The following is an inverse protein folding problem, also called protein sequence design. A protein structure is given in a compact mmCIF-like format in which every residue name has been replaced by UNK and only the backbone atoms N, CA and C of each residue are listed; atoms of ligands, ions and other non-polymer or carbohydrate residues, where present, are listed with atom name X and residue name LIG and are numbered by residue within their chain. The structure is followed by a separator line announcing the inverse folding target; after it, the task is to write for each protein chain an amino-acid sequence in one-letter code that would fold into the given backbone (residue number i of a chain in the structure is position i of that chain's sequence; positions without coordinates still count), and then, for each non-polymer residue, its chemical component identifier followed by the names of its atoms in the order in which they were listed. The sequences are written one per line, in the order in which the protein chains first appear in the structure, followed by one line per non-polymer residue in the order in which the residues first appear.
data_IF_717449982681
#
_entry.id   IF_717449982681
#
_cell.length_a   1.000
_cell.length_b   1.000
_cell.length_c   1.000
_cell.angle_alpha   90.00
_cell.angle_beta   90.00
_cell.angle_gamma   90.00
#
_symmetry.space_group_name_H-M   'P 1'
#
loop_
_entity.id
_entity.type
_entity.pdbx_description
1 polymer ?
#
# COMPACT_ATOMS: atom_id res chain seq x y z
N UNK A 1 1.95 1.93 65.20
CA UNK A 1 0.97 1.26 64.26
C UNK A 1 0.72 2.50 63.25
N UNK A 2 1.63 1.93 62.15
CA UNK A 2 1.85 3.45 61.00
C UNK A 2 1.78 2.13 59.93
N UNK A 3 0.29 2.20 59.03
CA UNK A 3 0.37 1.31 57.51
C UNK A 3 1.86 1.35 56.52
N UNK A 4 1.96 0.89 56.41
CA UNK A 4 3.08 0.67 55.30
C UNK A 4 2.23 1.14 54.16
N UNK A 5 2.32 2.05 53.19
CA UNK A 5 1.94 2.05 51.68
C UNK A 5 2.37 0.90 50.57
N UNK A 6 1.32 -0.03 50.10
CA UNK A 6 1.37 -1.12 49.52
C UNK A 6 1.78 -0.47 47.98
N UNK A 7 3.50 -0.98 47.94
CA UNK A 7 4.58 -1.41 46.41
C UNK A 7 3.35 -1.35 45.65
N UNK A 8 2.76 -0.68 44.81
CA UNK A 8 2.20 -0.45 43.26
C UNK A 8 3.40 -1.50 42.58
N UNK A 9 3.68 -2.65 42.15
CA UNK A 9 4.15 -3.14 41.43
C UNK A 9 3.21 -3.49 40.40
N UNK A 10 3.32 -3.42 39.22
CA UNK A 10 2.40 -3.80 37.85
C UNK A 10 2.59 -5.47 38.02
N UNK A 11 1.44 -5.72 37.64
CA UNK A 11 1.65 -7.29 37.71
C UNK A 11 1.79 -7.89 36.33
N UNK A 12 2.59 -8.48 36.24
CA UNK A 12 4.09 -9.33 35.20
C UNK A 12 2.83 -10.45 34.50
N UNK A 13 1.90 -10.82 33.90
CA UNK A 13 1.03 -11.29 33.55
C UNK A 13 1.50 -10.94 31.74
N UNK A 14 1.55 -10.18 30.96
CA UNK A 14 2.04 -10.38 29.90
C UNK A 14 0.70 -10.19 28.83
N UNK A 15 -0.38 -10.31 29.35
CA UNK A 15 -1.26 -11.09 28.66
C UNK A 15 -2.52 -9.42 28.30
N UNK A 16 -2.22 -9.11 27.04
CA UNK A 16 -3.14 -8.06 26.52
C UNK A 16 -4.23 -8.42 26.51
N UNK A 17 -5.48 -7.39 27.37
CA UNK A 17 -6.72 -7.73 27.35
C UNK A 17 -7.60 -7.24 26.72
N UNK A 18 -7.20 -7.19 25.69
CA UNK A 18 -7.91 -6.73 24.36
C UNK A 18 -8.21 -8.09 23.03
N UNK A 19 -9.29 -8.34 23.16
CA UNK A 19 -9.07 -9.46 21.74
C UNK A 19 -9.44 -8.94 20.64
N UNK A 20 -8.43 -8.99 19.55
CA UNK A 20 -7.91 -8.36 18.25
C UNK A 20 -7.38 -9.62 17.38
N UNK A 21 -6.95 -9.12 16.49
CA UNK A 21 -6.14 -9.97 15.18
C UNK A 21 -4.29 -9.08 15.67
N UNK A 22 -3.28 -10.19 15.73
CA UNK A 22 -2.23 -9.08 16.21
C UNK A 22 -1.04 -9.64 14.92
N UNK A 23 -0.23 -8.59 14.04
CA UNK A 23 0.71 -9.35 13.08
C UNK A 23 1.70 -9.65 13.86
N UNK A 24 2.46 -10.63 14.51
CA UNK A 24 2.99 -11.03 14.97
C UNK A 24 4.42 -11.64 14.05
N UNK A 25 5.61 -10.74 14.22
CA UNK A 25 6.55 -11.51 13.92
C UNK A 25 6.93 -13.22 14.32
N UNK A 26 6.51 -13.58 13.94
CA UNK A 26 7.38 -15.42 14.14
C UNK A 26 8.64 -15.89 14.43
N UNK A 27 9.29 -15.40 15.25
CA UNK A 27 10.25 -16.24 14.95
C UNK A 27 10.68 -17.73 14.77
N UNK A 28 10.62 -18.06 13.93
CA UNK A 28 10.91 -19.56 13.69
C UNK A 28 12.18 -20.21 13.28
N UNK A 29 12.79 -20.86 14.70
CA UNK A 29 14.13 -20.99 15.22
C UNK A 29 15.22 -21.48 13.74
N UNK A 30 15.05 -20.92 12.49
CA UNK A 30 15.45 -21.50 11.50
C UNK A 30 15.11 -20.44 10.02
N UNK A 31 14.41 -19.35 10.61
CA UNK A 31 13.86 -18.75 9.02
C UNK A 31 14.14 -17.18 9.54
N UNK A 32 14.39 -16.38 7.75
CA UNK A 32 13.51 -14.48 8.25
C UNK A 32 12.32 -14.77 8.71
N UNK A 33 12.01 -13.74 9.41
CA UNK A 33 10.56 -13.88 9.91
C UNK A 33 9.66 -13.26 8.82
N UNK A 34 8.51 -14.33 9.62
CA UNK A 34 7.66 -14.63 8.79
C UNK A 34 6.97 -14.12 9.99
N UNK A 35 5.61 -12.84 9.21
CA UNK A 35 4.48 -12.21 9.66
C UNK A 35 3.07 -12.93 9.59
N UNK A 36 2.56 -12.79 10.70
CA UNK A 36 1.44 -13.78 10.64
C UNK A 36 -0.02 -13.31 11.26
N UNK A 37 -1.00 -13.03 10.66
CA UNK A 37 -2.58 -12.58 11.63
C UNK A 37 -2.94 -13.74 12.57
N UNK A 38 -2.18 -13.08 13.77
CA UNK A 38 -2.86 -13.93 14.71
C UNK A 38 -4.32 -13.23 15.59
N UNK A 39 -5.52 -14.09 16.32
CA UNK A 39 -6.20 -14.13 16.90
C UNK A 39 -6.54 -13.91 17.88
N UNK A 40 -6.46 -12.97 18.72
CA UNK A 40 -5.98 -12.78 20.32
C UNK A 40 -7.59 -13.50 20.91
N UNK A 41 -8.70 -13.62 20.57
CA UNK A 41 -10.34 -13.64 21.27
C UNK A 41 -10.18 -15.37 21.59
N UNK A 42 -9.53 -16.25 21.08
CA UNK A 42 -9.67 -17.37 21.74
C UNK A 42 -8.42 -18.59 22.25
N UNK A 43 -7.10 -17.86 21.60
CA UNK A 43 -6.05 -18.32 22.23
C UNK A 43 -5.82 -19.32 20.55
N UNK A 44 -6.61 -19.20 20.17
CA UNK A 44 -6.26 -20.37 18.70
C UNK A 44 -5.34 -20.13 17.82
N UNK A 45 -4.80 -20.88 17.29
CA UNK A 45 -4.19 -21.45 16.19
C UNK A 45 -5.06 -22.03 14.83
N UNK A 46 -5.73 -21.52 13.50
CA UNK A 46 -5.65 -22.32 12.69
C UNK A 46 -5.12 -22.74 11.64
N UNK A 47 -4.91 -23.92 11.32
CA UNK A 47 -3.92 -23.70 9.99
C UNK A 47 -4.62 -24.58 9.13
N UNK A 48 -4.01 -24.98 7.82
CA UNK A 48 -4.41 -24.89 6.94
C UNK A 48 -5.08 -26.04 6.34
N UNK A 49 -5.58 -26.73 7.06
CA UNK A 49 -6.58 -27.77 6.84
C UNK A 49 -7.81 -27.74 7.92
N UNK A 50 -7.94 -26.08 8.83
CA UNK A 50 -8.79 -26.34 9.86
C UNK A 50 -8.69 -26.87 11.17
N UNK A 51 -7.52 -27.15 11.42
CA UNK A 51 -7.23 -27.83 12.82
C UNK A 51 -6.53 -26.41 13.72
N UNK A 52 -7.48 -26.27 14.80
CA UNK A 52 -7.62 -25.32 16.11
C UNK A 52 -6.52 -25.86 16.94
N UNK A 53 -5.26 -25.38 17.02
CA UNK A 53 -4.55 -25.37 17.82
C UNK A 53 -4.43 -24.18 19.39
N UNK A 54 -3.98 -24.70 20.74
CA UNK A 54 -4.28 -23.81 22.00
C UNK A 54 -2.91 -23.94 22.38
N UNK A 55 -2.23 -22.75 22.67
CA UNK A 55 -0.76 -23.28 23.16
C UNK A 55 -0.74 -23.52 24.45
N UNK A 56 -0.22 -24.56 25.11
CA UNK A 56 0.42 -25.33 26.23
C UNK A 56 0.94 -24.30 26.84
N UNK A 57 0.90 -24.31 28.34
CA UNK A 57 1.66 -23.99 29.83
C UNK A 57 2.81 -23.39 28.91
N UNK A 58 4.04 -24.09 28.27
CA UNK A 58 5.30 -23.78 28.01
C UNK A 58 5.39 -23.04 26.52
N UNK A 59 4.09 -22.45 26.06
CA UNK A 59 3.89 -21.68 24.85
C UNK A 59 4.09 -22.90 23.67
N UNK A 60 3.66 -23.98 23.39
CA UNK A 60 3.89 -24.99 22.21
C UNK A 60 2.52 -25.18 22.20
N UNK A 61 1.96 -24.84 20.28
CA UNK A 61 0.85 -25.36 20.29
C UNK A 61 0.39 -26.59 20.18
N UNK A 62 -0.43 -27.23 20.75
CA UNK A 62 -1.23 -28.02 20.92
C UNK A 62 -2.31 -28.18 19.83
N UNK A 63 -2.94 -29.42 18.98
CA UNK A 63 -4.31 -29.38 18.30
C UNK A 63 -5.29 -29.47 19.71
N UNK A 64 -5.82 -28.52 19.60
CA UNK A 64 -7.41 -28.38 20.31
C UNK A 64 -8.33 -29.10 19.95
N UNK A 65 -8.62 -30.53 20.31
CA UNK A 65 -10.15 -32.00 20.35
C UNK A 65 -10.81 -30.77 20.33
N UNK A 66 -12.03 -30.61 19.33
CA UNK A 66 -12.97 -29.42 19.37
C UNK A 66 -14.37 -30.11 20.30
N UNK A 67 -14.80 -29.16 21.36
CA UNK A 67 -16.00 -29.78 21.74
C UNK A 67 -17.18 -29.65 20.65
N UNK A 68 -18.39 -29.91 21.26
CA UNK A 68 -19.33 -30.06 20.53
C UNK A 68 -20.16 -28.76 20.82
N UNK A 69 -20.27 -27.55 19.90
CA UNK A 69 -20.81 -26.91 20.42
C UNK A 69 -21.99 -26.35 21.05
N UNK A 70 -22.11 -25.65 22.18
CA UNK A 70 -22.90 -25.33 23.41
C UNK A 70 -23.38 -23.74 22.97
N UNK A 71 -24.83 -23.37 23.30
CA UNK A 71 -24.85 -21.69 22.89
C UNK A 71 -24.20 -20.95 23.82
N UNK A 72 -24.29 -19.92 23.60
CA UNK A 72 -23.75 -18.70 24.18
C UNK A 72 -25.22 -18.37 25.06
N UNK A 73 -24.84 -17.48 26.44
CA UNK A 73 -25.93 -16.86 27.40
C UNK A 73 -25.30 -15.20 26.87
N UNK A 74 -26.42 -14.59 27.13
CA UNK A 74 -26.53 -12.92 26.72
C UNK A 74 -25.70 -12.19 28.09
N UNK A 75 -24.74 -11.41 27.36
CA UNK A 75 -24.35 -10.17 28.63
C UNK A 75 -24.80 -8.87 28.65
N UNK A 76 -24.66 -8.59 29.55
CA UNK A 76 -25.86 -7.07 29.49
C UNK A 76 -24.41 -5.81 29.23
N UNK A 77 -25.05 -4.69 28.61
CA UNK A 77 -24.43 -3.15 28.34
C UNK A 77 -23.62 -2.27 29.28
N UNK A 78 -22.66 -1.87 28.69
CA UNK A 78 -22.32 -1.03 29.24
C UNK A 78 -21.51 0.65 28.69
N UNK A 79 -21.69 1.53 29.72
CA UNK A 79 -21.81 3.02 28.76
C UNK A 79 -20.41 3.73 28.19
N UNK A 80 -20.85 4.78 28.02
CA UNK A 80 -19.96 5.33 27.30
C UNK A 80 -19.59 6.45 28.25
N UNK A 81 -17.93 6.68 28.50
CA UNK A 81 -17.54 7.99 29.09
C UNK A 81 -16.47 8.54 28.10
N UNK A 82 -16.81 9.90 27.99
CA UNK A 82 -15.68 10.75 26.95
C UNK A 82 -14.49 10.89 28.09
N UNK A 83 -13.80 11.72 27.16
CA UNK A 83 -12.46 12.38 27.31
C UNK A 83 -11.76 13.71 26.24
N UNK A 84 -11.77 14.22 26.73
CA UNK A 84 -11.56 15.92 25.46
C UNK A 84 -10.05 15.69 25.92
N UNK A 85 -8.96 15.43 24.95
CA UNK A 85 -8.06 16.28 24.91
C UNK A 85 -7.22 17.23 23.58
N UNK A 86 -6.69 18.20 24.76
CA UNK A 86 -6.37 19.44 24.37
C UNK A 86 -4.86 19.90 23.09
N UNK A 87 -5.02 20.43 22.47
CA UNK A 87 -4.44 20.89 21.20
C UNK A 87 -3.01 21.56 22.09
N UNK A 88 -1.94 21.53 21.57
CA UNK A 88 -0.67 22.11 21.75
C UNK A 88 0.25 22.57 20.56
N UNK A 89 -0.23 23.76 20.01
CA UNK A 89 0.48 24.21 19.38
C UNK A 89 2.28 24.37 19.26
N UNK A 90 3.42 23.71 18.13
CA UNK A 90 4.34 24.01 18.47
C UNK A 90 4.86 24.79 17.19
N UNK A 91 5.41 25.99 17.47
CA UNK A 91 6.03 26.96 16.23
C UNK A 91 7.45 26.64 15.57
N UNK A 92 7.57 26.51 14.17
CA UNK A 92 8.08 26.24 13.23
C UNK A 92 9.47 26.46 13.32
N UNK A 93 10.77 25.77 13.02
CA UNK A 93 12.54 25.98 13.30
C UNK A 93 12.86 26.94 11.70
N UNK A 94 13.85 27.86 12.67
CA UNK A 94 14.12 28.34 11.57
C UNK A 94 15.06 27.66 10.78
N UNK A 95 15.19 28.24 9.05
CA UNK A 95 15.91 28.09 7.94
C UNK A 95 17.38 27.86 7.88
N UNK A 96 18.25 27.13 7.36
CA UNK A 96 19.54 27.85 7.08
C UNK A 96 19.97 28.69 5.82
N UNK A 97 21.11 29.14 5.86
CA UNK A 97 21.66 30.01 4.84
C UNK A 97 22.26 29.46 3.79
N UNK A 98 22.15 29.22 2.02
CA UNK A 98 23.20 28.07 1.17
C UNK A 98 23.96 28.81 0.71
N UNK A 99 25.35 29.00 1.56
CA UNK A 99 26.32 29.64 0.47
C UNK A 99 26.69 28.90 -1.13
N UNK A 100 27.23 30.08 -1.62
CA UNK A 100 27.82 30.42 -3.03
C UNK A 100 28.48 29.24 -3.69
N UNK A 101 28.43 28.27 -4.80
CA UNK A 101 29.55 27.58 -5.52
C UNK A 101 30.55 28.67 -6.18
N UNK A 102 31.29 27.97 -6.27
CA UNK A 102 32.70 29.04 -6.89
C UNK A 102 32.39 29.00 -8.55
N UNK A 103 32.62 29.63 -9.01
CA UNK A 103 32.53 29.75 -10.94
C UNK A 103 34.00 29.12 -11.60
N UNK A 104 33.85 28.15 -12.33
CA UNK A 104 34.84 27.33 -13.15
C UNK A 104 35.26 28.19 -14.43
N UNK A 105 36.24 28.33 -14.15
CA UNK A 105 37.32 29.46 -15.53
C UNK A 105 37.11 28.05 -16.86
N UNK A 106 36.93 28.69 -17.87
CA UNK A 106 36.97 27.91 -19.13
C UNK A 106 38.42 28.52 -19.86
N UNK A 107 39.65 27.75 -19.51
CA UNK A 107 40.87 28.02 -20.68
C UNK A 107 41.82 27.17 -20.91
N UNK A 108 41.72 26.37 -21.82
CA UNK A 108 42.90 25.87 -22.62
C UNK A 108 42.44 25.20 -24.06
N UNK A 109 42.25 25.24 -24.96
CA UNK A 109 42.29 24.17 -26.46
C UNK A 109 43.28 24.68 -26.94
N UNK A 110 44.08 23.16 -26.63
CA UNK A 110 45.25 22.98 -27.32
C UNK A 110 44.99 22.32 -28.58
N UNK A 111 44.92 22.06 -29.70
CA UNK A 111 44.61 21.50 -30.99
C UNK A 111 45.81 20.22 -31.34
N UNK A 112 45.78 19.07 -31.44
CA UNK A 112 46.71 18.17 -31.63
C UNK A 112 46.91 17.88 -33.24
N UNK A 113 47.94 18.15 -33.84
CA UNK A 113 47.92 17.64 -35.22
C UNK A 113 48.34 16.42 -35.10
N UNK A 114 47.09 15.36 -35.90
CA UNK A 114 47.02 14.34 -35.70
C UNK A 114 47.81 13.79 -37.22
N UNK A 115 48.83 13.01 -36.99
CA UNK A 115 49.32 11.92 -38.02
C UNK A 115 48.52 10.96 -39.12
N UNK A 116 48.66 10.95 -40.57
CA UNK A 116 47.83 10.30 -41.33
C UNK A 116 47.39 8.87 -41.49
N UNK A 117 48.14 8.50 -40.28
CA UNK A 117 48.36 7.18 -40.09
C UNK A 117 46.40 6.45 -38.83
N UNK A 118 46.34 7.89 -38.47
CA UNK A 118 45.26 7.73 -37.33
C UNK A 118 43.52 7.45 -38.54
N UNK A 119 43.60 8.16 -39.69
CA UNK A 119 42.23 8.00 -40.49
C UNK A 119 41.77 6.62 -40.62
N UNK A 120 42.08 5.47 -41.23
CA UNK A 120 41.86 3.97 -41.39
C UNK A 120 41.19 3.47 -40.26
N UNK A 121 42.30 3.86 -38.73
CA UNK A 121 41.20 3.39 -37.04
C UNK A 121 39.59 4.19 -36.98
N UNK A 122 39.79 5.09 -36.87
CA UNK A 122 38.81 6.37 -37.11
C UNK A 122 37.53 5.63 -37.81
N UNK A 123 37.73 5.18 -38.90
CA UNK A 123 36.57 4.74 -40.09
C UNK A 123 36.33 3.20 -39.08
N UNK A 124 36.75 2.66 -38.67
CA UNK A 124 36.76 1.40 -38.20
C UNK A 124 36.14 1.35 -36.98
N UNK A 125 36.08 2.32 -35.97
CA UNK A 125 35.55 2.68 -34.69
C UNK A 125 34.00 3.16 -35.05
N UNK A 126 34.16 4.42 -35.93
CA UNK A 126 32.58 4.86 -36.59
C UNK A 126 31.53 3.95 -37.28
N UNK A 127 32.30 2.72 -37.86
CA UNK A 127 31.27 1.77 -38.43
C UNK A 127 31.45 1.06 -37.15
N UNK A 128 32.02 0.76 -36.34
CA UNK A 128 31.35 -0.20 -35.02
C UNK A 128 30.16 0.46 -34.46
N UNK A 129 30.55 1.88 -33.80
CA UNK A 129 29.74 2.63 -33.05
C UNK A 129 27.87 2.54 -33.74
N UNK A 130 28.27 2.63 -34.98
CA UNK A 130 27.16 2.78 -36.01
C UNK A 130 26.48 1.46 -35.74
N UNK A 131 26.92 0.18 -35.69
CA UNK A 131 26.43 -1.22 -36.03
C UNK A 131 26.48 -0.97 -34.57
N UNK A 132 26.61 -0.50 -33.58
CA UNK A 132 26.32 -0.72 -31.92
C UNK A 132 24.80 0.00 -31.69
N UNK A 133 25.01 1.20 -32.41
CA UNK A 133 24.18 2.33 -32.10
C UNK A 133 22.77 1.32 -32.64
N UNK A 134 23.28 0.86 -33.91
CA UNK A 134 21.82 0.19 -34.78
C UNK A 134 21.08 -0.93 -34.29
N UNK A 135 22.25 -2.15 -33.49
CA UNK A 135 21.69 -3.02 -32.39
C UNK A 135 20.59 -2.27 -31.32
N UNK A 136 21.44 -1.11 -30.40
CA UNK A 136 20.62 -0.74 -29.82
C UNK A 136 19.56 -0.18 -29.99
N UNK A 137 19.50 0.65 -31.09
CA UNK A 137 17.78 1.04 -32.01
C UNK A 137 17.00 -0.15 -32.11
N UNK A 138 17.48 -1.45 -32.86
CA UNK A 138 16.58 -2.19 -33.29
C UNK A 138 16.21 -3.33 -32.75
N UNK A 139 16.99 -3.40 -31.57
CA UNK A 139 16.74 -4.05 -29.89
C UNK A 139 15.34 -3.39 -28.89
N UNK A 140 15.44 -1.71 -29.07
CA UNK A 140 14.44 -1.15 -28.31
C UNK A 140 13.41 -1.68 -29.05
N UNK A 141 12.15 -2.42 -27.84
CA UNK A 141 10.96 -2.95 -28.49
C UNK A 141 9.84 -1.76 -29.01
N UNK A 142 9.79 -1.85 -30.03
CA UNK A 142 8.34 -0.67 -30.54
C UNK A 142 8.32 -0.02 -29.13
N UNK A 143 8.14 0.90 -29.11
CA UNK A 143 7.47 1.41 -28.16
C UNK A 143 6.26 1.53 -28.81
N UNK A 144 5.40 0.88 -27.32
CA UNK A 144 3.93 0.56 -28.18
C UNK A 144 2.91 2.31 -28.35
N UNK A 145 2.83 1.93 -29.98
CA UNK A 145 2.56 2.85 -30.44
C UNK A 145 1.02 3.02 -29.60
N UNK A 146 0.76 4.63 -29.02
CA UNK A 146 0.06 5.27 -27.72
C UNK A 146 -1.52 4.96 -28.49
N UNK A 147 -2.02 3.58 -28.59
CA UNK A 147 -3.12 3.74 -29.49
C UNK A 147 -4.39 4.61 -28.74
N UNK A 148 -4.48 5.78 -29.39
CA UNK A 148 -5.31 6.84 -29.19
C UNK A 148 -6.76 6.36 -29.41
N UNK A 149 -7.36 5.25 -29.10
CA UNK A 149 -8.64 5.04 -28.61
C UNK A 149 -8.91 5.90 -27.05
N UNK A 150 -9.85 6.74 -27.04
CA UNK A 150 -10.27 7.27 -26.12
C UNK A 150 -11.27 6.50 -25.82
N UNK A 151 -10.92 5.32 -24.93
CA UNK A 151 -12.13 4.35 -24.05
C UNK A 151 -12.79 5.23 -22.97
N UNK A 152 -14.08 5.33 -23.42
CA UNK A 152 -14.77 6.56 -22.83
C UNK A 152 -14.44 5.63 -21.14
N UNK A 153 -14.95 6.63 -20.24
CA UNK A 153 -14.58 6.45 -19.30
C UNK A 153 -15.79 5.76 -18.63
N UNK A 154 -15.41 4.36 -18.23
CA UNK A 154 -16.84 3.18 -17.68
C UNK A 154 -16.24 3.17 -16.42
N UNK A 155 -17.28 3.94 -15.51
CA UNK A 155 -17.65 4.39 -14.46
C UNK A 155 -18.25 2.75 -14.14
N UNK A 156 -17.59 1.93 -13.01
CA UNK A 156 -18.37 0.94 -12.66
C UNK A 156 -19.85 1.46 -12.06
N UNK A 157 -21.11 0.62 -12.45
CA UNK A 157 -22.67 0.73 -12.00
C UNK A 157 -22.44 0.94 -10.51
N UNK A 158 -21.74 0.42 -9.71
CA UNK A 158 -21.50 0.46 -8.19
C UNK A 158 -20.34 2.19 -7.85
N UNK A 159 -20.57 2.94 -8.34
CA UNK A 159 -20.48 4.19 -7.59
C UNK A 159 -21.42 5.18 -7.54
N UNK A 160 -21.95 5.34 -6.28
CA UNK A 160 -23.06 5.95 -5.83
C UNK A 160 -22.14 7.94 -6.17
N UNK A 161 -23.45 8.13 -5.86
CA UNK A 161 -22.79 9.74 -5.83
C UNK A 161 -22.57 10.27 -4.47
N UNK A 162 -21.44 11.31 -4.64
CA UNK A 162 -20.68 11.46 -3.48
C UNK A 162 -19.93 10.59 -2.61
N UNK A 163 -19.22 9.69 -3.57
CA UNK A 163 -18.31 8.28 -2.80
C UNK A 163 -17.07 8.03 -4.09
N UNK A 164 -16.42 7.41 -3.21
CA UNK A 164 -15.45 6.48 -3.94
C UNK A 164 -15.24 5.38 -3.83
N UNK A 165 -14.94 4.70 -5.18
CA UNK A 165 -15.14 3.37 -5.34
C UNK A 165 -13.39 3.03 -5.80
N UNK A 166 -12.69 1.92 -5.23
CA UNK A 166 -11.25 1.10 -5.45
C UNK A 166 -11.35 0.18 -5.52
N UNK A 167 -11.16 -0.65 -6.54
CA UNK A 167 -10.78 -1.88 -7.08
C UNK A 167 -9.72 -2.15 -7.44
N UNK A 168 -8.98 -2.95 -6.40
CA UNK A 168 -7.47 -3.49 -6.32
C UNK A 168 -7.06 -5.11 -6.49
N UNK A 169 -7.25 -5.14 -7.94
CA UNK A 169 -6.79 -6.35 -8.70
C UNK A 169 -5.27 -7.13 -8.40
N UNK A 170 -5.11 -8.40 -7.46
CA UNK A 170 -3.75 -8.78 -6.95
C UNK A 170 -3.59 -9.60 -8.11
N UNK A 171 -2.32 -9.40 -8.73
CA UNK A 171 -1.95 -10.65 -9.72
C UNK A 171 -0.88 -11.19 -9.42
N UNK A 172 -1.06 -12.71 -10.52
CA UNK A 172 0.24 -13.74 -10.13
C UNK A 172 1.47 -13.38 -9.71
N UNK A 173 1.68 -12.34 -10.26
CA UNK A 173 3.46 -11.75 -10.17
C UNK A 173 3.32 -10.78 -8.50
N UNK A 174 2.66 -10.94 -8.12
CA UNK A 174 2.68 -10.18 -7.27
C UNK A 174 2.24 -7.94 -6.94
N UNK A 175 1.89 -7.87 -8.42
CA UNK A 175 1.83 -6.42 -8.50
C UNK A 175 0.23 -6.55 -8.27
N UNK A 176 -0.43 -5.03 -8.09
CA UNK A 176 -1.37 -4.70 -8.10
C UNK A 176 -2.12 -3.93 -9.35
N UNK A 177 -3.25 -4.53 -9.84
CA UNK A 177 -3.69 -3.38 -10.90
C UNK A 177 -4.86 -3.03 -10.11
N UNK A 178 -4.96 -1.39 -9.76
CA UNK A 178 -5.91 -0.55 -9.23
C UNK A 178 -6.48 0.41 -9.88
N UNK A 179 -8.18 0.67 -9.94
CA UNK A 179 -8.95 1.36 -10.20
C UNK A 179 -9.95 2.35 -9.38
N UNK A 180 -9.20 3.23 -9.37
CA UNK A 180 -10.37 4.24 -8.42
C UNK A 180 -11.15 5.18 -8.98
N UNK A 181 -12.11 4.90 -8.71
CA UNK A 181 -13.39 6.25 -9.28
C UNK A 181 -13.95 7.11 -8.13
N UNK A 182 -13.77 8.23 -7.99
CA UNK A 182 -14.39 9.20 -7.07
C UNK A 182 -15.71 9.69 -7.96
N UNK A 183 -16.70 10.01 -7.21
CA UNK A 183 -18.29 10.38 -7.72
C UNK A 183 -18.72 11.30 -6.57
N UNK A 184 -18.74 12.96 -6.73
CA UNK A 184 -19.29 14.00 -5.71
C UNK A 184 -19.65 15.22 -6.51
N UNK A 185 -20.72 15.59 -5.89
CA UNK A 185 -21.48 16.60 -6.58
C UNK A 185 -20.58 18.33 -5.75
N UNK A 186 -19.61 17.87 -5.26
CA UNK A 186 -18.65 19.61 -4.89
C UNK A 186 -17.56 19.23 -6.39
N UNK A 187 -17.31 20.27 -7.04
CA UNK A 187 -16.01 20.26 -8.04
C UNK A 187 -14.67 20.30 -7.43
N UNK A 188 -14.04 18.90 -8.41
CA UNK A 188 -12.94 18.64 -7.65
C UNK A 188 -11.50 19.59 -8.78
N UNK A 189 -10.52 20.45 -8.01
CA UNK A 189 -10.19 20.73 -9.52
C UNK A 189 -8.77 19.85 -9.07
N UNK A 190 -8.11 19.47 -8.25
CA UNK A 190 -6.98 19.02 -7.73
C UNK A 190 -6.90 17.75 -6.99
N UNK A 191 -6.14 16.40 -7.64
CA UNK A 191 -6.16 15.55 -7.11
C UNK A 191 -4.79 15.71 -6.79
N UNK A 192 -4.15 14.62 -5.30
CA UNK A 192 -3.03 14.75 -4.85
C UNK A 192 -2.71 12.82 -4.70
N UNK A 193 -1.91 12.38 -5.54
CA UNK A 193 -1.42 10.55 -5.21
C UNK A 193 -0.50 10.89 -4.19
N UNK A 194 -0.70 9.66 -3.29
CA UNK A 194 0.99 9.49 -2.25
C UNK A 194 0.62 8.33 -2.33
N UNK A 195 1.84 7.54 -1.65
CA UNK A 195 1.79 6.54 -1.41
C UNK A 195 1.80 6.53 0.19
N UNK A 196 1.15 5.72 1.03
CA UNK A 196 0.58 6.20 2.05
C UNK A 196 2.39 5.54 2.50
N UNK A 197 2.39 5.77 4.02
CA UNK A 197 3.11 5.28 5.16
C UNK A 197 3.42 3.53 4.72
N UNK A 198 3.98 2.61 4.63
CA UNK A 198 4.09 1.42 4.51
C UNK A 198 4.65 0.94 5.71
N UNK A 199 4.64 -0.14 6.23
CA UNK A 199 5.45 -1.03 6.72
C UNK A 199 6.60 -1.89 6.35
N UNK A 200 7.74 -1.52 6.78
CA UNK A 200 9.14 -2.16 6.63
C UNK A 200 9.17 -3.34 5.22
N UNK A 201 9.72 -3.13 4.50
CA UNK A 201 9.84 -4.42 2.87
C UNK A 201 10.21 -3.38 2.17
N UNK A 202 10.66 -4.02 1.09
CA UNK A 202 10.93 -3.57 -0.37
C UNK A 202 10.15 -2.18 -0.60
N UNK A 203 10.75 -1.48 -1.75
CA UNK A 203 10.20 -0.01 -1.55
C UNK A 203 9.08 0.11 -3.08
N UNK A 204 7.47 0.90 -2.31
CA UNK A 204 6.62 0.79 -3.02
C UNK A 204 6.55 1.41 -4.20
N UNK A 205 6.10 0.97 -5.20
CA UNK A 205 6.15 2.25 -6.06
C UNK A 205 4.41 1.92 -7.09
N UNK A 206 3.86 3.11 -7.46
CA UNK A 206 2.92 3.43 -8.84
C UNK A 206 3.37 3.79 -9.90
N UNK A 207 2.80 2.83 -10.42
CA UNK A 207 3.80 2.81 -12.10
C UNK A 207 2.30 2.77 -13.03
N UNK A 208 2.32 3.44 -14.49
CA UNK A 208 1.26 3.42 -15.50
C UNK A 208 -0.01 3.91 -14.73
N UNK A 209 0.12 5.41 -14.37
CA UNK A 209 -0.53 6.03 -13.57
C UNK A 209 -1.03 7.03 -14.69
N UNK A 210 -2.57 6.89 -14.90
CA UNK A 210 -3.41 7.10 -15.93
C UNK A 210 -4.43 8.30 -14.71
N UNK A 211 -4.96 9.61 -15.06
CA UNK A 211 -5.47 10.04 -14.71
C UNK A 211 -6.84 10.52 -15.57
N UNK A 212 -8.22 10.79 -15.32
CA UNK A 212 -8.95 10.80 -16.53
C UNK A 212 -10.47 11.54 -15.70
N UNK A 213 -10.94 12.67 -16.10
CA UNK A 213 -12.01 13.44 -15.53
C UNK A 213 -13.31 12.56 -16.23
N UNK A 214 -14.40 13.39 -16.19
CA UNK A 214 -15.92 13.45 -17.04
C UNK A 214 -15.22 13.90 -18.46
N UNK A 215 -14.83 15.33 -18.48
CA UNK A 215 -14.20 16.02 -19.43
C UNK A 215 -12.95 15.39 -20.22
N UNK A 216 -12.56 13.97 -19.98
CA UNK A 216 -11.52 12.95 -20.74
C UNK A 216 -9.79 12.69 -19.73
N UNK A 217 -9.22 12.24 -20.75
CA UNK A 217 -7.87 12.46 -19.86
C UNK A 217 -6.91 13.46 -20.01
N UNK A 218 -6.52 13.10 -18.64
CA UNK A 218 -5.36 14.28 -18.42
C UNK A 218 -4.00 13.39 -18.18
N UNK A 219 -3.12 14.64 -18.49
CA UNK A 219 -1.60 14.30 -19.03
C UNK A 219 -0.79 14.68 -17.21
N UNK A 220 0.16 14.18 -16.84
CA UNK A 220 0.74 14.20 -15.60
C UNK A 220 1.63 13.26 -15.30
N UNK A 221 2.51 12.72 -14.00
CA UNK A 221 3.48 12.28 -13.61
C UNK A 221 2.96 10.80 -13.89
N UNK A 222 3.28 9.71 -14.48
CA UNK A 222 3.40 8.54 -15.14
C UNK A 222 3.62 7.63 -13.85
N UNK A 223 4.19 8.11 -12.83
CA UNK A 223 4.50 6.91 -11.79
C UNK A 223 4.58 7.73 -10.63
N UNK A 224 4.18 7.13 -8.81
CA UNK A 224 4.31 7.96 -8.03
C UNK A 224 5.38 6.80 -7.08
N UNK A 225 6.27 7.63 -6.31
CA UNK A 225 7.44 7.14 -5.63
C UNK A 225 6.78 7.79 -4.13
N UNK A 226 8.05 7.80 -3.33
CA UNK A 226 8.53 9.05 -2.25
C UNK A 226 7.65 9.74 -2.11
N UNK A 227 8.01 10.61 -2.93
CA UNK A 227 7.12 12.37 -3.73
C UNK A 227 5.40 12.09 -3.96
N UNK A 228 4.66 12.72 -3.22
CA UNK A 228 3.28 12.82 -3.57
C UNK A 228 3.25 13.43 -5.44
N UNK A 229 2.10 13.44 -5.91
CA UNK A 229 2.09 13.78 -7.19
C UNK A 229 0.98 14.41 -7.47
N UNK A 230 0.78 16.04 -8.15
CA UNK A 230 -0.47 16.34 -8.28
C UNK A 230 -0.96 16.44 -9.38
N UNK A 231 -2.27 16.08 -9.95
CA UNK A 231 -2.65 16.88 -10.85
C UNK A 231 -3.85 18.32 -10.61
N UNK A 232 -3.84 18.62 -11.67
CA UNK A 232 -5.10 20.16 -11.47
C UNK A 232 -5.37 19.93 -13.07
N UNK A 233 -6.50 20.47 -12.89
CA UNK A 233 -7.92 20.31 -14.08
C UNK A 233 -8.99 21.36 -13.55
N UNK A 234 -9.85 21.62 -14.41
CA UNK A 234 -10.53 23.22 -14.24
C UNK A 234 -11.64 22.73 -13.39
N UNK A 235 -12.49 22.02 -13.46
CA UNK A 235 -13.52 21.74 -12.89
C UNK A 235 -13.88 19.86 -12.86
N UNK A 236 -14.09 18.88 -11.90
CA UNK A 236 -14.58 17.68 -12.52
C UNK A 236 -15.59 17.22 -11.71
N UNK A 237 -16.68 16.76 -11.83
CA UNK A 237 -17.15 16.02 -10.93
C UNK A 237 -17.00 14.49 -10.22
N UNK A 238 -16.50 13.73 -11.40
CA UNK A 238 -15.83 12.70 -11.89
C UNK A 238 -14.15 12.26 -11.98
N UNK A 239 -13.89 11.70 -11.30
CA UNK A 239 -12.42 11.34 -11.16
C UNK A 239 -12.24 9.90 -11.27
N UNK A 240 -11.39 9.38 -12.54
CA UNK A 240 -10.83 7.79 -12.31
C UNK A 240 -9.16 7.88 -11.83
N UNK A 241 -8.03 7.00 -11.42
CA UNK A 241 -6.85 6.93 -11.31
C UNK A 241 -6.76 5.79 -11.53
N UNK A 242 -6.37 5.17 -12.56
CA UNK A 242 -5.81 4.20 -12.78
C UNK A 242 -4.28 3.90 -12.85
N UNK A 243 -3.45 2.97 -12.16
CA UNK A 243 -1.95 2.38 -11.80
C UNK A 243 -1.56 0.92 -11.57
N UNK A 244 -0.41 0.90 -11.28
CA UNK A 244 0.17 -0.73 -11.33
C UNK A 244 0.91 -0.54 -10.20
N UNK A 245 0.48 -1.16 -8.38
CA UNK A 245 1.53 -1.28 -7.47
C UNK A 245 2.35 -2.23 -7.49
N UNK A 246 3.66 -2.30 -7.24
CA UNK A 246 5.01 -2.73 -7.50
C UNK A 246 5.38 -2.88 -5.87
N UNK A 247 5.94 -4.47 -5.53
CA UNK A 247 6.51 -4.14 -4.42
C UNK A 247 5.49 -3.90 -2.84
N UNK A 248 4.09 -3.74 -3.21
CA UNK A 248 3.16 -3.58 -1.90
C UNK A 248 2.44 -5.27 -1.77
N UNK A 249 3.21 -6.10 -2.67
CA UNK A 249 2.74 -7.58 -2.00
C UNK A 249 3.95 -8.13 -1.63
N UNK A 250 3.88 -8.78 -0.64
CA UNK A 250 5.00 -9.65 0.46
C UNK A 250 4.66 -11.04 -0.11
N UNK A 251 5.35 -12.14 -0.33
CA UNK A 251 5.28 -13.71 -0.55
C UNK A 251 5.83 -14.16 0.73
N UNK A 252 5.01 -15.09 1.20
CA UNK A 252 5.38 -16.37 2.37
C UNK A 252 6.05 -17.38 1.60
N UNK A 253 7.29 -18.05 1.93
CA UNK A 253 7.69 -18.94 1.12
C UNK A 253 7.21 -19.91 1.60
N UNK A 254 6.26 -19.60 2.92
CA UNK A 254 5.99 -20.86 3.31
C UNK A 254 4.37 -20.79 3.86
N UNK A 255 3.08 -21.39 3.75
CA UNK A 255 3.02 -21.84 2.57
C UNK A 255 3.53 -21.40 0.46
N UNK A 256 3.82 -22.23 0.43
CA UNK A 256 3.83 -21.70 -1.09
C UNK A 256 3.32 -21.38 -1.81
N UNK A 257 3.02 -19.77 -2.56
CA UNK A 257 1.79 -19.15 -2.81
C UNK A 257 1.04 -18.62 -1.69
N UNK A 258 0.84 -18.24 -0.72
CA UNK A 258 0.81 -17.25 0.81
C UNK A 258 1.47 -16.12 0.18
N UNK A 259 0.68 -14.84 0.41
CA UNK A 259 1.12 -13.42 -0.49
C UNK A 259 0.25 -12.97 1.06
N UNK A 260 0.60 -11.65 1.10
CA UNK A 260 0.40 -10.34 2.34
C UNK A 260 0.22 -8.97 1.35
N UNK A 261 -1.01 -8.24 0.54
CA UNK A 261 -0.73 -7.48 0.03
C UNK A 261 -1.36 -6.14 1.52
N UNK A 262 0.42 -5.56 1.65
CA UNK A 262 0.42 -4.46 2.57
C UNK A 262 -0.19 -3.21 2.48
N UNK A 263 -0.55 -2.74 1.37
CA UNK A 263 -1.28 -2.00 0.42
C UNK A 263 -2.09 -2.27 -0.69
N UNK A 264 -3.47 -1.52 -0.71
CA UNK A 264 -4.59 -1.88 -1.72
C UNK A 264 -4.38 -0.43 -2.82
N UNK A 265 -4.08 0.46 -2.22
CA UNK A 265 -4.26 1.84 -2.86
C UNK A 265 -3.53 2.70 -2.58
N UNK A 266 -3.83 3.77 -2.91
CA UNK A 266 -2.61 4.86 -2.76
C UNK A 266 -3.55 5.70 -2.18
N UNK A 267 -2.59 6.94 -1.21
CA UNK A 267 -3.47 7.80 -0.26
C UNK A 267 -3.42 8.74 -1.62
N UNK A 268 -5.24 9.32 -1.78
CA UNK A 268 -5.55 10.17 -2.85
C UNK A 268 -6.03 11.18 -2.04
N UNK A 269 -5.62 12.62 -2.25
CA UNK A 269 -6.39 13.59 -1.44
C UNK A 269 -6.59 14.86 -2.48
N UNK A 270 -7.57 15.58 -1.97
CA UNK A 270 -8.25 16.85 -3.63
C UNK A 270 -8.95 17.59 -2.30
N UNK A 271 -9.31 18.65 -2.79
CA UNK A 271 -10.05 19.62 -2.01
C UNK A 271 -11.67 19.92 -2.33
N UNK A 272 -12.23 19.63 -0.88
CA UNK A 272 -14.23 19.48 -0.93
C UNK A 272 -14.37 18.33 0.01
N UNK A 273 -13.45 17.66 0.58
CA UNK A 273 -13.89 16.77 1.63
C UNK A 273 -13.71 15.18 1.29
N UNK A 274 -13.82 14.56 2.36
CA UNK A 274 -13.66 12.79 2.64
C UNK A 274 -15.21 12.94 2.47
N UNK A 275 -15.41 11.46 1.29
CA UNK A 275 -16.32 11.45 1.11
C UNK A 275 -16.13 9.61 1.35
N UNK A 276 -17.41 8.56 1.78
CA UNK A 276 -16.92 7.34 1.82
C UNK A 276 -16.19 6.54 0.91
N UNK A 277 -15.62 5.94 1.05
CA UNK A 277 -15.11 5.13 0.54
C UNK A 277 -15.48 3.66 0.29
N UNK A 278 -15.28 2.88 -0.65
CA UNK A 278 -15.38 1.19 -0.89
C UNK A 278 -14.97 0.65 -1.45
N UNK A 279 -13.71 -0.17 -0.51
CA UNK A 279 -12.49 -1.07 -1.87
C UNK A 279 -12.93 -1.89 -1.60
N UNK A 280 -12.39 -2.73 -3.03
CA UNK A 280 -12.22 -4.28 -3.45
C UNK A 280 -11.40 -4.63 -3.60
N UNK A 281 -10.69 -5.86 -3.01
CA UNK A 281 -9.46 -6.52 -3.32
C UNK A 281 -10.43 -7.75 -3.85
N UNK A 282 -9.15 -8.03 -4.70
CA UNK A 282 -9.76 -9.34 -5.98
C UNK A 282 -8.03 -9.89 -6.19
N UNK A 283 -8.33 -11.38 -6.28
CA UNK A 283 -7.15 -11.79 -7.12
C UNK A 283 -6.41 -12.83 -5.95
N UNK A 284 -6.36 -14.48 -6.67
CA UNK A 284 -6.05 -14.97 -6.14
C UNK A 284 -7.19 -16.32 -5.16
N UNK A 285 -6.47 -16.47 -4.32
CA UNK A 285 -8.03 -17.36 -3.39
C UNK A 285 -8.10 -16.29 -1.85
N UNK A 286 -8.48 -15.32 -1.53
CA UNK A 286 -8.26 -14.47 -0.90
C UNK A 286 -9.01 -15.22 0.74
N UNK A 287 -8.27 -14.48 1.75
CA UNK A 287 -8.34 -15.53 3.31
C UNK A 287 -8.88 -14.50 4.33
N UNK A 288 -7.92 -13.60 4.23
CA UNK A 288 -8.86 -12.90 4.84
C UNK A 288 -8.68 -11.28 4.63
N UNK A 289 -9.23 -10.17 4.95
CA UNK A 289 -8.16 -8.75 5.35
C UNK A 289 -8.86 -8.13 6.04
N UNK A 290 -7.70 -6.98 6.43
CA UNK A 290 -7.56 -6.50 7.57
C UNK A 290 -7.45 -4.92 7.59
N UNK A 291 -7.98 -4.33 8.47
CA UNK A 291 -7.62 -2.61 8.58
C UNK A 291 -6.65 -1.81 9.72
N UNK A 292 -6.01 -0.72 9.20
CA UNK A 292 -5.11 -0.01 10.16
C UNK A 292 -4.98 1.50 10.15
N UNK A 293 -5.03 2.05 10.91
CA UNK A 293 -5.12 3.63 10.78
C UNK A 293 -3.75 4.29 10.17
N UNK A 294 -2.54 3.00 10.75
CA UNK A 294 -1.42 3.25 10.14
C UNK A 294 -1.01 1.95 10.42
N UNK A 295 0.50 2.20 9.84
CA UNK A 295 1.75 0.90 9.99
C UNK A 295 2.04 -0.09 11.17
N UNK A 296 2.03 1.32 12.52
CA UNK A 296 1.97 1.02 13.89
C UNK A 296 1.28 -0.03 14.44
N UNK A 297 -0.17 0.84 13.69
CA UNK A 297 -1.24 0.32 14.81
C UNK A 297 -1.84 -1.13 14.36
N UNK A 298 -2.06 -2.27 15.17
CA UNK A 298 -2.37 -3.66 15.12
C UNK A 298 -3.51 -3.35 14.18
N UNK A 299 -3.50 -4.61 12.82
CA UNK A 299 -4.65 -4.37 11.90
C UNK A 299 -6.01 -5.20 12.58
N UNK A 300 -6.78 -4.29 12.46
CA UNK A 300 -7.67 -4.87 12.91
C UNK A 300 -8.78 -6.24 11.40
N UNK A 301 -9.89 -6.88 11.84
CA UNK A 301 -10.65 -7.49 10.88
C UNK A 301 -11.52 -6.34 10.07
N UNK A 302 -11.53 -6.43 8.70
CA UNK A 302 -12.31 -5.33 8.52
C UNK A 302 -12.94 -6.00 7.17
N UNK A 303 -14.54 -5.28 6.51
CA UNK A 303 -14.82 -5.64 5.34
C UNK A 303 -15.51 -7.19 5.63
N UNK A 304 -16.24 -7.39 4.62
CA UNK A 304 -16.78 -8.76 4.00
C UNK A 304 -16.47 -9.49 2.56
N UNK A 305 -16.58 -10.79 2.53
CA UNK A 305 -16.59 -11.73 1.60
C UNK A 305 -17.64 -11.61 0.95
N UNK A 306 -17.12 -11.37 -0.51
CA UNK A 306 -18.40 -11.02 -1.60
C UNK A 306 -17.66 -12.32 -2.91
N UNK A 307 -18.34 -13.99 -2.48
CA UNK A 307 -18.17 -14.43 -3.54
C UNK A 307 -16.35 -14.61 -3.66
N UNK A 308 -15.59 -14.05 -4.44
CA UNK A 308 -14.18 -14.35 -5.26
C UNK A 308 -13.54 -12.72 -4.76
N UNK A 309 -13.97 -11.45 -4.12
CA UNK A 309 -13.75 -10.74 -3.69
C UNK A 309 -13.54 -10.35 -2.31
N UNK A 310 -13.27 -8.93 -1.57
CA UNK A 310 -13.47 -9.20 -0.29
C UNK A 310 -13.82 -7.55 -0.07
N UNK A 311 -14.82 -6.80 0.07
CA UNK A 311 -15.47 -5.48 0.12
C UNK A 311 -15.08 -5.02 1.72
N UNK A 312 -14.76 -4.02 1.48
CA UNK A 312 -14.58 -2.82 2.93
C UNK A 312 -15.04 -1.88 2.49
N UNK A 313 -15.89 -0.89 3.23
CA UNK A 313 -16.72 0.35 3.19
C UNK A 313 -15.90 1.03 4.74
N UNK A 314 -14.91 2.08 4.31
CA UNK A 314 -14.66 2.89 4.94
C UNK A 314 -15.22 4.11 5.49
N UNK A 315 -15.71 4.58 6.22
CA UNK A 315 -16.54 5.88 6.82
C UNK A 315 -15.25 7.54 6.52
N UNK A 316 -15.95 8.37 6.11
CA UNK A 316 -15.06 9.35 5.89
C UNK A 316 -13.77 9.65 7.04
N UNK A 317 -14.25 8.90 8.03
CA UNK A 317 -12.85 9.22 9.38
C UNK A 317 -12.39 8.14 9.23
N UNK A 318 -12.61 7.08 8.39
CA UNK A 318 -11.53 5.90 7.98
C UNK A 318 -11.04 5.63 6.77
N UNK A 319 -11.28 7.03 5.99
CA UNK A 319 -10.65 6.90 4.78
C UNK A 319 -9.02 6.38 4.60
N UNK A 320 -8.49 7.34 5.19
CA UNK A 320 -6.86 7.11 5.09
C UNK A 320 -6.47 5.78 5.67
N UNK A 321 -7.57 4.69 6.42
CA UNK A 321 -6.76 3.46 7.24
C UNK A 321 -6.61 2.74 5.95
N UNK A 322 -5.48 1.77 6.17
CA UNK A 322 -4.60 0.81 5.03
C UNK A 322 -5.33 -0.33 5.14
N UNK A 323 -6.01 -0.49 3.93
CA UNK A 323 -6.51 -2.21 3.28
C UNK A 323 -5.65 -3.08 3.32
N UNK A 324 -5.54 -4.21 4.42
CA UNK A 324 -4.72 -5.30 3.68
C UNK A 324 -5.47 -6.03 3.59
N UNK A 325 -4.53 -7.14 2.79
CA UNK A 325 -5.62 -8.50 2.06
C UNK A 325 -4.41 -10.07 2.21
N UNK A 326 -4.68 -10.98 3.01
CA UNK A 326 -4.26 -12.29 2.73
C UNK A 326 -4.95 -12.77 1.83
N UNK A 327 -3.88 -13.47 0.87
CA UNK A 327 -4.56 -14.37 -0.26
C UNK A 327 -3.39 -15.53 -0.57
N UNK A 328 -3.90 -16.44 -1.30
CA UNK A 328 -3.34 -17.50 -2.53
C UNK A 328 -3.18 -16.93 -3.54
N UNK A 329 -1.57 -16.60 -3.98
CA UNK A 329 -1.68 -16.60 -5.50
C UNK A 329 -1.18 -18.00 -6.10
N UNK A 330 -1.39 -18.19 -7.15
CA UNK A 330 -1.45 -19.68 -8.12
C UNK A 330 0.09 -19.20 -8.91
#
# INVERSE_FOLDING_TARGET
MTEDPEDGRPDDSGTPTVPGWVLHPVDLADHAESWWLYHHADGTFEDEDGYVYEPDPAGVLVPVDAPAPTDPPGGPSLPLAGGERAEKEAAPPDTPVWGALPVADPDRRREPVLPPALVLISVSVAALAVVLMWVVVSRWPDQPTPASATTPLQVPAAVAPDSEYVRSQVLPSGDIRVDHWISTSRPITRVELGLPPGPGGGPVAARQVRVATDTGPWPGPTAVTAAPSAYEFGAATEVQVSYVLSGAVTRSDRPSGRALARLTSLDLSYPGGQVPRTVVVEGGRLLSAACATDQTVTPRPCGQSEGRAWRVRLEPAERTDLVMAQLDLA
#
